data_IF_924177728212
#
_entry.id   IF_924177728212
#
_cell.length_a   1.000
_cell.length_b   1.000
_cell.length_c   1.000
_cell.angle_alpha   90.00
_cell.angle_beta   90.00
_cell.angle_gamma   90.00
#
_symmetry.space_group_name_H-M   'P 1'
#
loop_
_entity.id
_entity.type
_entity.pdbx_description
1 polymer ?
#
# COMPACT_ATOMS: atom_id res chain seq x y z
N UNK A 1 19.21 8.25 -12.04
CA UNK A 1 17.87 8.98 -12.77
C UNK A 1 17.43 10.03 -11.37
N UNK A 2 16.64 11.45 -11.66
CA UNK A 2 16.24 12.21 -10.67
C UNK A 2 15.47 11.46 -9.75
N UNK A 3 14.87 11.82 -8.90
CA UNK A 3 13.54 11.17 -8.33
C UNK A 3 12.46 11.58 -8.90
N UNK A 4 12.71 12.65 -9.46
CA UNK A 4 10.97 13.01 -10.31
C UNK A 4 10.50 11.87 -11.67
N UNK A 5 11.68 11.61 -11.70
CA UNK A 5 11.47 9.96 -13.09
C UNK A 5 10.31 9.06 -12.12
N UNK A 6 10.83 8.91 -11.15
CA UNK A 6 10.63 7.00 -10.48
C UNK A 6 9.25 7.93 -10.07
N UNK A 7 8.84 9.52 -9.91
CA UNK A 7 7.19 9.74 -9.36
C UNK A 7 6.33 9.82 -10.38
N UNK A 8 7.09 10.63 -11.65
CA UNK A 8 6.44 10.00 -13.20
C UNK A 8 5.63 9.01 -13.00
N UNK A 9 6.82 8.07 -13.21
CA UNK A 9 6.15 6.77 -13.48
C UNK A 9 5.41 6.15 -12.49
N UNK A 10 5.51 6.33 -11.32
CA UNK A 10 4.31 6.01 -10.16
C UNK A 10 3.02 6.13 -10.63
N UNK A 11 2.82 7.78 -10.90
CA UNK A 11 1.58 8.47 -11.51
C UNK A 11 0.68 7.83 -12.54
N UNK A 12 2.17 7.19 -13.14
CA UNK A 12 1.40 6.89 -14.84
C UNK A 12 1.03 5.36 -14.35
N UNK A 13 1.68 4.63 -13.59
CA UNK A 13 1.17 3.37 -13.08
C UNK A 13 -0.22 3.36 -12.42
N UNK A 14 -0.09 4.23 -11.28
CA UNK A 14 -1.43 4.66 -10.84
C UNK A 14 -3.11 4.44 -11.96
N UNK A 15 -2.22 5.10 -12.89
CA UNK A 15 -3.73 5.05 -13.58
C UNK A 15 -4.11 4.38 -15.05
N UNK A 16 -2.90 3.31 -14.91
CA UNK A 16 -2.71 2.05 -15.84
C UNK A 16 -3.94 1.25 -15.96
N UNK A 17 -4.47 0.99 -17.25
CA UNK A 17 -5.18 0.06 -17.01
C UNK A 17 -5.13 -1.49 -16.05
N UNK A 18 -3.75 -1.94 -16.41
CA UNK A 18 -3.41 -3.18 -15.27
C UNK A 18 -3.64 -2.85 -13.87
N UNK A 19 -3.29 -1.59 -13.43
CA UNK A 19 -3.45 -1.49 -12.14
C UNK A 19 -5.67 -1.32 -11.69
N UNK A 20 -6.05 -0.70 -12.64
CA UNK A 20 -7.96 -1.29 -12.64
C UNK A 20 -8.26 -2.62 -12.29
N UNK A 21 -7.77 -3.55 -12.68
CA UNK A 21 -7.86 -4.87 -12.84
C UNK A 21 -7.54 -5.59 -11.44
N UNK A 22 -5.88 -5.18 -11.32
CA UNK A 22 -5.44 -6.21 -10.38
C UNK A 22 -6.22 -5.52 -8.83
N UNK A 23 -6.64 -3.83 -8.92
CA UNK A 23 -7.57 -3.25 -7.73
C UNK A 23 -8.76 -3.23 -7.57
N UNK A 24 -9.57 -4.22 -8.34
CA UNK A 24 -10.78 -4.16 -8.25
C UNK A 24 -11.35 -5.63 -8.12
N UNK A 25 -11.81 -5.47 -6.42
CA UNK A 25 -12.49 -6.87 -6.19
C UNK A 25 -14.09 -7.09 -7.01
N UNK A 26 -14.07 -6.63 -7.73
CA UNK A 26 -15.32 -6.74 -8.78
C UNK A 26 -15.59 -6.21 -9.48
N UNK A 27 -15.37 -6.07 -11.00
CA UNK A 27 -15.19 -5.33 -11.99
C UNK A 27 -16.02 -4.23 -12.55
N UNK A 28 -17.36 -4.36 -12.18
CA UNK A 28 -18.10 -3.26 -11.88
C UNK A 28 -17.66 -2.18 -10.67
N UNK A 29 -16.79 -2.37 -10.29
CA UNK A 29 -16.36 -2.02 -8.92
C UNK A 29 -15.49 0.02 -10.03
N UNK A 30 -15.25 0.76 -9.41
CA UNK A 30 -14.31 1.86 -9.91
C UNK A 30 -14.91 2.35 -11.38
N UNK A 31 -15.89 1.74 -12.55
CA UNK A 31 -16.01 2.10 -13.40
C UNK A 31 -16.49 3.60 -13.77
N UNK A 32 -17.06 4.31 -13.00
CA UNK A 32 -17.44 5.89 -12.95
C UNK A 32 -16.95 6.62 -12.66
N UNK A 33 -16.67 7.58 -13.22
CA UNK A 33 -16.00 8.93 -12.64
C UNK A 33 -16.71 9.54 -11.75
N UNK A 34 -15.91 9.88 -10.45
CA UNK A 34 -16.06 9.82 -9.23
C UNK A 34 -14.87 10.84 -8.90
N UNK A 35 -15.46 11.49 -7.61
CA UNK A 35 -14.51 12.33 -7.26
C UNK A 35 -12.80 11.91 -6.31
N UNK A 36 -13.58 10.86 -5.91
CA UNK A 36 -11.55 10.17 -5.75
C UNK A 36 -11.72 9.02 -6.76
N UNK A 37 -12.26 8.20 -7.80
CA UNK A 37 -11.51 7.40 -8.42
C UNK A 37 -11.09 5.91 -7.37
N UNK A 38 -10.14 5.16 -8.59
CA UNK A 38 -9.32 4.27 -7.36
C UNK A 38 -8.16 5.07 -8.13
N UNK A 39 -7.72 5.47 -8.50
CA UNK A 39 -6.03 6.68 -8.62
C UNK A 39 -5.90 7.32 -7.62
N UNK A 40 -7.03 8.13 -7.40
CA UNK A 40 -7.03 8.89 -5.99
C UNK A 40 -7.28 8.33 -4.55
N UNK A 41 -8.06 7.38 -4.49
CA UNK A 41 -8.04 6.18 -3.75
C UNK A 41 -6.72 6.18 -3.60
N UNK A 42 -5.93 4.83 -3.98
CA UNK A 42 -4.71 4.50 -3.79
C UNK A 42 -3.53 5.75 -3.54
N UNK A 43 -3.64 6.90 -4.48
CA UNK A 43 -2.78 7.98 -3.97
C UNK A 43 -2.77 8.38 -2.53
N UNK A 44 -4.62 8.60 -2.00
CA UNK A 44 -4.78 8.79 -0.78
C UNK A 44 -3.95 7.66 0.43
N UNK A 45 -4.16 6.88 -0.09
CA UNK A 45 -3.36 5.43 0.79
C UNK A 45 -2.27 5.32 1.32
N UNK A 46 -1.93 5.69 0.15
CA UNK A 46 0.27 5.84 -0.09
C UNK A 46 0.56 6.86 0.68
N UNK A 47 -0.16 7.58 0.37
CA UNK A 47 0.43 9.14 1.06
C UNK A 47 -0.31 9.63 2.93
N UNK A 48 -0.82 8.57 3.51
CA UNK A 48 -1.28 8.36 4.68
C UNK A 48 0.25 9.00 5.67
N UNK A 49 0.17 9.64 6.44
CA UNK A 49 1.15 9.34 7.72
C UNK A 49 0.75 9.09 9.43
N UNK A 50 -0.28 8.69 9.08
CA UNK A 50 -0.79 7.77 10.46
C UNK A 50 -1.69 8.41 10.98
N UNK A 51 -2.09 9.79 10.48
CA UNK A 51 -3.19 10.75 11.21
C UNK A 51 -4.44 10.00 11.25
N UNK A 52 -5.41 10.62 11.94
CA UNK A 52 -6.79 10.38 12.01
C UNK A 52 -7.32 10.69 10.36
N UNK A 53 -8.22 9.71 9.96
CA UNK A 53 -8.63 9.48 8.36
C UNK A 53 -9.40 11.09 7.93
N UNK A 54 -10.12 12.01 9.11
CA UNK A 54 -10.19 13.57 8.99
C UNK A 54 -9.25 14.29 8.38
N UNK A 55 -8.37 13.88 9.08
CA UNK A 55 -6.77 14.33 8.90
C UNK A 55 -6.11 14.34 7.91
N UNK A 56 -5.86 12.44 7.35
CA UNK A 56 -5.48 12.62 6.26
C UNK A 56 -6.26 12.88 5.07
N UNK A 57 -7.61 13.22 4.84
CA UNK A 57 -8.27 13.58 4.13
C UNK A 57 -7.80 15.32 3.67
N UNK A 58 -7.90 15.83 5.05
CA UNK A 58 -7.54 17.28 4.36
C UNK A 58 -5.99 17.46 4.37
N UNK A 59 -4.92 16.77 4.61
CA UNK A 59 -3.70 16.40 4.44
C UNK A 59 -3.73 16.46 2.75
N UNK A 60 -4.10 15.27 2.41
CA UNK A 60 -4.66 14.56 0.54
C UNK A 60 -4.87 15.71 0.04
N UNK A 61 -5.79 16.31 0.32
CA UNK A 61 -6.54 17.36 -0.80
C UNK A 61 -5.58 18.73 -0.57
N UNK A 62 -5.29 19.13 0.61
CA UNK A 62 -4.19 19.92 0.84
C UNK A 62 -2.74 20.13 0.14
N UNK A 63 -2.24 18.67 0.14
CA UNK A 63 -0.61 18.67 -0.62
C UNK A 63 -1.18 18.47 -2.07
N UNK A 64 -2.09 18.25 -2.54
CA UNK A 64 -2.30 18.19 -4.26
C UNK A 64 -3.00 19.19 -4.67
N UNK A 65 -2.92 20.59 -4.06
CA UNK A 65 -3.56 21.13 -4.38
C UNK A 65 -5.70 21.62 -4.29
N UNK A 66 -6.19 20.14 -4.17
CA UNK A 66 -7.43 20.07 -4.65
C UNK A 66 -8.68 20.02 -3.43
N UNK A 67 -9.69 20.59 -4.41
CA UNK A 67 -10.81 21.09 -3.65
C UNK A 67 -11.29 19.72 -2.91
N UNK A 68 -11.20 20.11 -1.50
CA UNK A 68 -11.98 18.66 -0.44
C UNK A 68 -13.22 18.24 -0.93
N UNK A 69 -13.58 17.30 -1.55
CA UNK A 69 -14.80 16.47 -2.02
C UNK A 69 -15.06 15.48 -1.39
N UNK A 70 -14.72 14.81 -0.93
CA UNK A 70 -15.12 13.55 -0.18
C UNK A 70 -14.75 13.32 1.49
N UNK A 71 -16.07 13.08 2.02
CA UNK A 71 -16.26 12.22 3.59
C UNK A 71 -15.73 11.02 3.86
N UNK A 72 -15.02 10.44 4.66
CA UNK A 72 -14.74 9.67 5.62
C UNK A 72 -15.71 8.31 5.03
N UNK A 73 -16.40 8.40 4.82
CA UNK A 73 -17.54 7.18 4.82
C UNK A 73 -17.82 6.82 3.19
N UNK A 74 -17.55 7.63 2.38
CA UNK A 74 -16.61 7.60 1.12
C UNK A 74 -15.63 6.56 1.02
N UNK A 75 -14.77 7.39 1.51
CA UNK A 75 -13.10 6.57 1.80
C UNK A 75 -14.06 4.76 2.03
N UNK A 76 -14.32 4.87 3.17
CA UNK A 76 -14.31 3.56 3.56
C UNK A 76 -15.19 2.55 2.52
N UNK A 77 -15.94 3.09 1.86
CA UNK A 77 -16.51 2.67 1.01
C UNK A 77 -15.96 2.28 -0.62
N UNK A 78 -15.07 2.83 -0.79
CA UNK A 78 -14.09 2.77 -1.44
C UNK A 78 -13.11 2.04 -1.20
N UNK A 79 -12.72 2.09 0.19
CA UNK A 79 -11.61 0.79 0.65
C UNK A 79 -12.23 -0.78 -0.23
N UNK A 80 -13.52 -0.48 0.69
CA UNK A 80 -13.94 -1.90 0.69
C UNK A 80 -13.80 -2.64 -0.32
N UNK A 81 -14.06 -1.74 -1.79
CA UNK A 81 -13.94 -2.27 -3.34
C UNK A 81 -12.38 -2.75 -3.96
N UNK A 82 -11.63 -2.17 -2.86
CA UNK A 82 -10.12 -2.46 -3.32
C UNK A 82 -9.94 -3.48 -2.71
N UNK A 83 -8.92 -4.33 -4.08
CA UNK A 83 -8.55 -5.83 -3.62
C UNK A 83 -7.14 -5.21 -3.06
N UNK A 84 -6.38 -5.43 -1.91
CA UNK A 84 -4.96 -5.54 -1.36
C UNK A 84 -3.99 -6.22 -2.07
N UNK A 85 -4.18 -6.77 -3.42
CA UNK A 85 -3.43 -7.53 -4.06
C UNK A 85 -2.33 -6.40 -5.20
N UNK A 86 -3.17 -5.26 -5.22
CA UNK A 86 -2.72 -3.93 -5.68
C UNK A 86 -1.44 -3.38 -5.24
N UNK A 87 -1.33 -3.60 -4.01
CA UNK A 87 0.05 -2.77 -3.62
C UNK A 87 1.31 -3.80 -3.57
N UNK A 88 1.42 -4.91 -3.14
CA UNK A 88 2.54 -5.88 -3.98
C UNK A 88 2.95 -5.38 -5.54
N UNK A 89 1.80 -5.69 -6.03
CA UNK A 89 2.01 -5.19 -7.42
C UNK A 89 2.78 -3.83 -7.53
N UNK A 90 1.80 -2.80 -6.98
CA UNK A 90 2.50 -1.47 -7.39
C UNK A 90 4.23 -1.87 -7.18
N UNK A 91 4.24 -2.52 -5.89
CA UNK A 91 5.95 -2.20 -5.05
C UNK A 91 6.54 -2.81 -6.26
N UNK A 92 6.42 -4.51 -7.11
CA UNK A 92 6.76 -4.65 -7.55
C UNK A 92 7.15 -4.32 -8.97
N UNK A 93 6.33 -3.13 -9.72
CA UNK A 93 6.46 -2.57 -10.94
C UNK A 93 7.56 -1.57 -10.42
N UNK A 94 7.42 -0.58 -9.11
CA UNK A 94 8.75 0.33 -8.52
C UNK A 94 9.93 -0.61 -8.56
N UNK A 95 9.79 -1.28 -8.14
CA UNK A 95 10.96 -2.25 -7.79
C UNK A 95 12.19 -2.59 -9.18
N UNK A 96 11.03 -2.65 -10.15
CA UNK A 96 11.72 -3.11 -11.31
C UNK A 96 12.24 -2.14 -12.36
N UNK A 97 11.39 -1.23 -12.05
CA UNK A 97 11.46 0.23 -12.54
C UNK A 97 12.48 1.01 -12.44
N UNK A 98 12.86 0.28 -10.76
CA UNK A 98 14.50 1.38 -10.59
C UNK A 98 15.34 0.93 -10.66
N UNK A 99 15.56 -0.94 -10.81
CA UNK A 99 16.39 -1.41 -11.33
C UNK A 99 17.39 -1.40 -12.48
N UNK A 100 15.66 -0.91 -13.76
CA UNK A 100 16.20 -1.26 -15.19
C UNK A 100 16.50 0.18 -15.31
N UNK A 101 16.72 1.23 -14.77
CA UNK A 101 16.73 2.66 -14.94
C UNK A 101 17.26 3.19 -14.07
N UNK A 102 17.70 3.15 -12.90
CA UNK A 102 19.39 3.59 -11.81
C UNK A 102 20.27 2.80 -12.08
N UNK A 103 21.19 3.18 -12.16
CA UNK A 103 22.51 2.68 -11.55
C UNK A 103 21.67 2.84 -9.53
N UNK A 104 22.80 1.32 -9.13
CA UNK A 104 22.02 0.77 -7.71
C UNK A 104 23.50 0.89 -7.21
N UNK A 105 23.69 0.74 -5.75
CA UNK A 105 24.63 0.34 -4.89
C UNK A 105 24.82 -1.21 -5.03
N UNK A 106 25.84 -1.58 -4.98
CA UNK A 106 26.20 -2.90 -4.50
C UNK A 106 27.47 -3.25 -3.67
N UNK A 107 27.37 -3.98 -2.97
CA UNK A 107 28.54 -4.22 -2.06
C UNK A 107 29.32 -5.42 -2.93
N UNK A 108 30.79 -5.11 -3.57
CA UNK A 108 31.19 -5.71 -4.15
C UNK A 108 30.82 -6.98 -4.87
N UNK A 109 29.48 -6.23 -5.87
CA UNK A 109 29.30 -6.98 -6.95
C UNK A 109 27.48 -7.45 -6.64
N UNK A 110 27.55 -7.58 -5.33
CA UNK A 110 26.27 -8.47 -5.03
C UNK A 110 25.60 -7.46 -4.14
N UNK A 111 23.96 -7.70 -4.33
CA UNK A 111 22.98 -7.16 -3.70
C UNK A 111 23.09 -8.07 -2.20
N UNK A 112 22.71 -6.99 -0.95
CA UNK A 112 23.02 -7.45 -0.04
C UNK A 112 21.51 -6.76 0.65
N UNK A 113 20.59 -8.07 1.02
CA UNK A 113 18.99 -8.00 1.16
C UNK A 113 19.23 -8.46 2.81
N UNK A 114 18.88 -7.43 3.78
CA UNK A 114 18.08 -7.57 5.26
C UNK A 114 16.44 -8.30 5.25
N UNK A 115 16.40 -8.92 5.73
CA UNK A 115 15.25 -9.59 6.38
C UNK A 115 14.93 -9.25 7.91
N UNK A 116 13.54 -8.67 7.81
CA UNK A 116 13.24 -8.49 9.58
C UNK A 116 11.69 -9.01 9.14
N UNK A 117 11.32 -8.99 10.28
CA UNK A 117 10.41 -9.60 10.67
C UNK A 117 9.52 -8.55 11.80
N UNK A 118 8.03 -8.97 11.74
CA UNK A 118 7.46 -7.86 12.88
C UNK A 118 6.01 -8.81 12.63
N UNK A 119 5.50 -8.35 14.45
CA UNK A 119 4.49 -8.69 14.57
C UNK A 119 3.33 -7.19 14.88
N UNK A 120 2.23 -7.29 14.23
CA UNK A 120 1.68 -6.43 13.83
C UNK A 120 0.19 -6.67 14.77
N UNK A 121 -0.75 -5.91 15.02
CA UNK A 121 -1.93 -5.90 15.94
C UNK A 121 -3.26 -5.55 14.73
N UNK A 122 -3.80 -6.18 14.61
CA UNK A 122 -5.20 -5.98 13.51
C UNK A 122 -6.36 -6.08 14.80
N UNK A 123 -7.59 -5.56 14.38
CA UNK A 123 -8.79 -5.43 15.17
C UNK A 123 -9.17 -7.04 15.09
N UNK A 124 -9.83 -7.71 16.05
CA UNK A 124 -10.05 -8.79 16.21
C UNK A 124 -11.65 -9.07 15.01
N UNK A 125 -11.79 -9.96 14.38
CA UNK A 125 -13.23 -10.55 13.66
C UNK A 125 -12.36 -12.40 13.27
N UNK A 126 -13.78 -13.04 13.27
CA UNK A 126 -13.40 -14.28 12.97
C UNK A 126 -12.51 -14.09 11.17
N UNK A 127 -12.48 -13.05 10.34
CA UNK A 127 -12.02 -13.71 9.56
C UNK A 127 -10.60 -12.77 9.30
N UNK A 128 -9.56 -12.11 10.53
CA UNK A 128 -8.58 -11.74 10.93
C UNK A 128 -8.32 -13.07 11.64
N UNK A 129 -8.66 -13.60 13.11
CA UNK A 129 -8.08 -14.28 13.47
C UNK A 129 -7.82 -15.92 12.32
N UNK A 130 -8.61 -16.26 11.33
CA UNK A 130 -8.70 -17.09 10.71
C UNK A 130 -7.41 -16.76 10.17
N UNK A 131 -7.45 -15.88 9.41
CA UNK A 131 -6.24 -15.67 7.96
C UNK A 131 -4.67 -15.15 8.98
N UNK A 132 -5.03 -14.48 10.24
CA UNK A 132 -3.57 -14.01 11.02
C UNK A 132 -3.22 -14.79 12.32
N UNK A 133 -4.13 -15.62 12.52
CA UNK A 133 -4.07 -16.31 13.84
C UNK A 133 -4.11 -15.05 15.28
N UNK A 134 -4.08 -15.73 16.15
CA UNK A 134 -4.34 -15.15 17.27
C UNK A 134 -3.29 -15.71 18.27
N UNK A 135 -2.75 -14.51 18.81
CA UNK A 135 -1.87 -14.77 19.82
C UNK A 135 -2.09 -14.65 21.18
N UNK A 136 -2.79 -15.56 21.21
CA UNK A 136 -3.40 -15.79 22.84
C UNK A 136 -3.55 -17.51 23.65
N UNK A 137 -2.37 -18.00 24.39
CA UNK A 137 -3.12 -19.27 24.85
C UNK A 137 -3.97 -19.50 25.28
N UNK A 138 -4.61 -18.70 26.05
CA UNK A 138 -5.53 -18.99 26.58
C UNK A 138 -7.22 -18.27 26.99
N UNK A 139 -6.81 -18.19 25.04
CA UNK A 139 -8.23 -17.56 24.52
C UNK A 139 -8.82 -16.59 25.38
N UNK A 140 -8.79 -15.86 26.25
CA UNK A 140 -9.17 -14.89 27.50
C UNK A 140 -9.19 -13.85 26.89
N UNK A 141 -8.40 -13.29 26.12
CA UNK A 141 -8.18 -11.77 25.41
C UNK A 141 -8.35 -12.04 23.90
N UNK A 142 -9.89 -12.16 22.82
CA UNK A 142 -9.72 -12.13 21.91
C UNK A 142 -9.97 -11.15 21.41
N UNK A 143 -9.28 -9.77 21.38
CA UNK A 143 -9.30 -8.67 21.12
C UNK A 143 -8.62 -8.31 19.93
N UNK A 144 -7.27 -8.90 19.56
CA UNK A 144 -6.81 -8.89 18.05
C UNK A 144 -6.47 -9.71 17.83
N UNK A 145 -6.07 -9.47 16.40
CA UNK A 145 -5.39 -11.02 15.44
C UNK A 145 -4.51 -10.33 15.06
N UNK A 146 -3.31 -11.32 15.03
CA UNK A 146 -1.45 -11.25 15.03
C UNK A 146 -0.89 -11.40 13.80
N UNK A 147 -1.32 -10.37 12.73
CA UNK A 147 -0.89 -10.51 11.48
C UNK A 147 1.03 -10.47 11.47
N UNK A 148 1.56 -11.82 11.05
CA UNK A 148 3.07 -11.88 11.22
C UNK A 148 3.51 -11.02 9.45
N UNK A 149 4.10 -9.94 9.77
CA UNK A 149 4.79 -8.98 8.85
C UNK A 149 6.54 -9.28 8.69
N UNK A 150 6.90 -9.77 7.69
CA UNK A 150 8.30 -10.08 6.74
C UNK A 150 8.85 -9.06 5.67
N UNK A 151 9.76 -8.27 5.56
CA UNK A 151 10.12 -7.67 4.83
C UNK A 151 11.55 -8.04 4.55
N UNK A 152 12.10 -7.92 2.65
CA UNK A 152 13.05 -7.92 2.51
C UNK A 152 13.85 -6.69 1.87
N UNK A 153 14.71 -6.03 2.24
CA UNK A 153 15.06 -5.14 2.30
C UNK A 153 16.72 -4.68 1.82
N UNK A 154 16.78 -4.30 0.51
CA UNK A 154 17.88 -3.99 -0.11
C UNK A 154 18.68 -2.65 0.49
N UNK A 155 19.40 -3.24 1.47
CA UNK A 155 20.23 -2.25 2.69
C UNK A 155 21.23 -1.38 1.84
N UNK A 156 21.50 -1.23 0.66
CA UNK A 156 22.53 -0.53 -0.20
C UNK A 156 21.67 0.62 -0.49
N UNK A 157 20.53 0.34 -1.62
CA UNK A 157 19.25 1.16 -2.14
C UNK A 157 18.18 2.05 -0.98
N UNK A 158 17.82 0.91 0.19
CA UNK A 158 17.04 1.53 1.42
C UNK A 158 15.49 1.14 0.66
N UNK A 159 15.47 0.62 -0.47
CA UNK A 159 14.31 -0.19 -1.12
C UNK A 159 13.71 -1.45 -0.69
N UNK A 160 12.32 -1.77 0.15
CA UNK A 160 11.68 -2.87 0.03
C UNK A 160 11.67 -3.61 -1.18
N UNK A 161 12.29 -5.17 -1.11
CA UNK A 161 11.73 -5.69 -2.62
C UNK A 161 10.63 -6.51 -2.72
N UNK A 162 10.54 -6.22 -1.25
CA UNK A 162 8.93 -7.53 -1.22
C UNK A 162 8.74 -7.57 0.67
N UNK A 163 7.54 -7.58 0.45
CA UNK A 163 6.92 -7.63 1.97
C UNK A 163 5.75 -8.33 1.78
N UNK A 164 5.72 -9.60 2.98
CA UNK A 164 4.67 -10.15 3.06
C UNK A 164 3.76 -10.04 4.41
N UNK A 165 2.60 -10.29 4.50
CA UNK A 165 2.02 -9.68 5.74
C UNK A 165 0.81 -11.03 5.87
#
# INVERSE_FOLDING_TARGET
MSIYSTFEYFDALLSHPDIFEIARKDPRYFTRDSKLGLTGLLKFLISRQGYTVANEINHYYSSFGLEKSVSKQAIFQAQEKLDYKVFPYINSKLCKHYYQNNDYETLKGYTVVAIDGSVGEAPYTEENARVFGVNDPNRNNLFKASPRISGFLDVCNGIYIDVLI
#
